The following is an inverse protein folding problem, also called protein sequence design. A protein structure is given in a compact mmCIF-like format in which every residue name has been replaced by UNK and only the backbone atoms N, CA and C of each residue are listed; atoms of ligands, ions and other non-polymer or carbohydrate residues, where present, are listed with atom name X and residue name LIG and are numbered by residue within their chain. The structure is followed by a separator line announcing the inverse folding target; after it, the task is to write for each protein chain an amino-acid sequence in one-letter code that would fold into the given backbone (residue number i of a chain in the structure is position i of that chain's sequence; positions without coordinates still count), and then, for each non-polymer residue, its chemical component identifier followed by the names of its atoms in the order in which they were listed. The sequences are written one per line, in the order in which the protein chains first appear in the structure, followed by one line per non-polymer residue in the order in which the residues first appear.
data_IF_080091275738
#
_entry.id   IF_080091275738
#
_cell.length_a   1.000
_cell.length_b   1.000
_cell.length_c   1.000
_cell.angle_alpha   90.00
_cell.angle_beta   90.00
_cell.angle_gamma   90.00
#
_symmetry.space_group_name_H-M   'P 1'
#
loop_
_entity.id
_entity.type
_entity.pdbx_description
1 polymer ?
#
# COMPACT_ATOMS: atom_id res chain seq x y z
N UNK A 1 31.84 -40.94 13.34
CA UNK A 1 32.58 -39.69 13.01
C UNK A 1 31.53 -38.80 12.02
N UNK A 2 31.23 -39.66 10.66
CA UNK A 2 30.86 -38.95 9.51
C UNK A 2 29.20 -38.39 9.89
N UNK A 3 28.69 -39.20 10.97
CA UNK A 3 27.12 -38.81 11.03
C UNK A 3 27.19 -37.57 11.42
N UNK A 4 28.01 -36.95 12.35
CA UNK A 4 28.45 -35.98 13.40
C UNK A 4 28.72 -34.73 12.51
N UNK A 5 29.72 -34.99 10.76
CA UNK A 5 29.80 -34.11 10.14
C UNK A 5 28.43 -33.77 9.67
N UNK A 6 28.10 -34.55 9.37
CA UNK A 6 26.63 -34.32 7.91
C UNK A 6 25.83 -33.43 9.23
N UNK A 7 25.84 -33.73 10.40
CA UNK A 7 24.22 -33.16 11.19
C UNK A 7 24.73 -31.99 11.05
N UNK A 8 26.13 -31.75 11.33
CA UNK A 8 26.62 -29.87 11.73
C UNK A 8 26.84 -29.04 10.57
N UNK A 9 27.13 -29.80 9.36
CA UNK A 9 26.55 -29.13 7.95
C UNK A 9 25.52 -28.84 7.96
N UNK A 10 24.20 -29.92 7.78
CA UNK A 10 22.92 -29.43 7.32
C UNK A 10 22.20 -28.29 8.82
N UNK A 11 22.54 -28.21 9.72
CA UNK A 11 22.55 -27.35 10.93
C UNK A 11 23.15 -25.98 10.20
N UNK A 12 24.19 -25.92 10.05
CA UNK A 12 24.64 -24.46 9.58
C UNK A 12 24.11 -24.46 8.39
N UNK A 13 23.70 -25.27 7.07
CA UNK A 13 23.27 -24.60 5.97
C UNK A 13 21.41 -23.91 6.52
N UNK A 14 20.78 -24.98 7.30
CA UNK A 14 19.59 -24.14 7.48
C UNK A 14 19.66 -23.07 8.22
N UNK A 15 20.73 -22.47 9.55
CA UNK A 15 20.62 -21.51 9.63
C UNK A 15 20.89 -20.27 8.86
N UNK A 16 22.14 -20.69 7.94
CA UNK A 16 22.19 -19.54 7.25
C UNK A 16 20.81 -19.15 5.65
N UNK A 17 20.62 -20.07 5.76
CA UNK A 17 19.24 -20.45 4.73
C UNK A 17 18.47 -19.56 5.59
N UNK A 18 17.98 -19.60 6.85
CA UNK A 18 16.94 -18.77 7.60
C UNK A 18 17.08 -17.23 7.96
N UNK A 19 18.12 -16.93 7.90
CA UNK A 19 19.15 -15.79 7.87
C UNK A 19 18.70 -15.28 6.59
N UNK A 20 19.48 -15.25 5.75
CA UNK A 20 18.95 -14.94 4.46
C UNK A 20 17.31 -14.90 4.11
N UNK A 21 16.37 -15.91 4.43
CA UNK A 21 15.14 -15.20 4.19
C UNK A 21 14.65 -14.31 5.33
N UNK A 22 14.88 -14.62 6.42
CA UNK A 22 14.79 -13.32 7.40
C UNK A 22 15.40 -11.84 7.10
N UNK A 23 16.72 -11.64 6.65
CA UNK A 23 16.80 -10.16 5.83
C UNK A 23 16.05 -10.14 4.70
N UNK A 24 15.74 -10.77 4.04
CA UNK A 24 14.92 -10.23 2.59
C UNK A 24 13.75 -9.94 3.63
N UNK A 25 12.93 -10.93 4.02
CA UNK A 25 11.69 -10.51 4.26
C UNK A 25 11.77 -9.40 5.23
N UNK A 26 13.09 -8.92 5.99
CA UNK A 26 12.50 -7.40 6.58
C UNK A 26 12.78 -6.42 5.94
N UNK A 27 14.32 -6.48 4.79
CA UNK A 27 14.19 -5.47 3.80
C UNK A 27 13.08 -5.39 2.50
N UNK A 28 12.25 -6.05 2.43
CA UNK A 28 10.88 -6.01 1.50
C UNK A 28 9.52 -5.66 2.20
N UNK A 29 9.79 -5.59 3.77
CA UNK A 29 8.71 -5.36 4.49
C UNK A 29 9.62 -3.74 4.81
N UNK A 30 10.08 -3.48 4.88
CA UNK A 30 10.82 -1.76 4.93
C UNK A 30 10.43 -0.82 3.38
N UNK A 31 11.00 -1.35 2.37
CA UNK A 31 10.34 -1.71 1.19
C UNK A 31 8.80 -1.28 0.92
N UNK A 32 8.29 -2.40 1.15
CA UNK A 32 6.61 -1.98 1.11
C UNK A 32 6.10 -0.70 2.19
N UNK A 33 6.62 -0.53 3.23
CA UNK A 33 6.45 0.43 4.17
C UNK A 33 6.91 2.15 3.38
N UNK A 34 7.97 2.22 2.78
CA UNK A 34 8.50 3.20 2.04
C UNK A 34 7.60 3.60 0.73
N UNK A 35 6.86 2.25 0.19
CA UNK A 35 6.25 2.94 -0.91
C UNK A 35 5.03 3.09 -0.35
N UNK A 36 4.21 2.58 0.33
CA UNK A 36 2.86 2.90 1.42
C UNK A 36 3.13 4.22 1.52
N UNK A 37 3.53 5.10 2.30
CA UNK A 37 3.87 6.32 2.75
C UNK A 37 4.45 7.15 1.41
N UNK A 38 5.20 6.79 0.93
CA UNK A 38 5.77 7.75 -0.65
C UNK A 38 4.73 7.36 -1.27
N UNK A 39 4.28 6.51 -1.70
CA UNK A 39 2.95 6.51 -2.71
C UNK A 39 1.73 7.60 -2.00
N UNK A 40 1.18 7.51 -1.25
CA UNK A 40 0.36 8.08 -0.32
C UNK A 40 0.35 9.24 -0.28
N UNK A 41 1.71 9.84 -0.49
CA UNK A 41 2.34 11.41 -0.11
C UNK A 41 1.82 11.89 -1.85
N UNK A 42 2.56 11.00 -3.00
CA UNK A 42 2.15 11.70 -4.22
C UNK A 42 0.95 12.09 -4.32
N UNK A 43 0.21 10.56 -4.34
CA UNK A 43 -1.18 11.25 -4.35
C UNK A 43 -2.05 11.95 -3.94
N UNK A 44 -1.91 12.33 -2.41
CA UNK A 44 -2.44 13.02 -1.66
C UNK A 44 -2.07 14.72 -2.66
N UNK A 45 -0.35 14.81 -2.75
CA UNK A 45 0.02 16.32 -3.11
C UNK A 45 -0.48 16.31 -4.51
N UNK A 46 -0.95 15.54 -5.65
CA UNK A 46 -1.72 15.22 -6.76
C UNK A 46 -3.16 15.44 -6.71
N UNK A 47 -4.03 15.14 -5.80
CA UNK A 47 -5.02 15.29 -5.39
C UNK A 47 -5.89 16.56 -5.01
N UNK A 48 -5.37 16.49 -3.38
CA UNK A 48 -5.38 17.65 -2.66
C UNK A 48 -4.32 18.87 -3.14
N UNK A 49 -3.47 18.96 -3.11
CA UNK A 49 -2.54 20.12 -3.16
C UNK A 49 -2.89 20.71 -4.61
N UNK A 50 -2.86 19.75 -5.84
CA UNK A 50 -2.99 20.51 -6.82
C UNK A 50 -4.23 20.39 -7.31
N UNK A 51 -5.04 19.45 -7.81
CA UNK A 51 -6.02 19.02 -8.66
C UNK A 51 -7.46 19.72 -8.12
N UNK A 52 -7.73 19.52 -6.78
CA UNK A 52 -8.79 19.80 -5.44
C UNK A 52 -9.13 21.64 -5.59
N UNK A 53 -7.81 21.82 -5.66
CA UNK A 53 -7.32 23.63 -5.70
C UNK A 53 -7.66 24.22 -6.97
N UNK A 54 -7.54 23.44 -8.36
CA UNK A 54 -7.62 24.09 -9.18
C UNK A 54 -8.95 23.87 -9.65
N UNK A 55 -9.76 23.03 -9.73
CA UNK A 55 -11.16 22.54 -9.06
C UNK A 55 -11.72 23.42 -8.42
N UNK A 56 -11.10 23.89 -7.31
CA UNK A 56 -11.95 24.55 -6.43
C UNK A 56 -11.97 26.33 -7.32
N UNK A 57 -10.65 26.63 -7.96
CA UNK A 57 -10.94 28.37 -8.56
C UNK A 57 -11.57 28.15 -9.95
N UNK A 58 -12.41 27.09 -10.28
CA UNK A 58 -13.08 26.70 -11.31
C UNK A 58 -14.66 26.47 -10.74
N UNK A 59 -14.87 25.99 -9.92
CA UNK A 59 -16.12 25.73 -9.61
C UNK A 59 -16.51 25.67 -7.89
N UNK A 60 -16.66 26.68 -7.27
CA UNK A 60 -16.40 27.38 -6.07
C UNK A 60 -17.44 26.67 -5.80
N UNK A 61 -18.60 25.73 -5.74
CA UNK A 61 -19.63 25.26 -4.90
C UNK A 61 -19.12 23.71 -4.53
N UNK A 62 -18.28 23.67 -3.45
CA UNK A 62 -17.73 22.83 -2.52
C UNK A 62 -18.40 21.32 -2.53
N UNK A 63 -19.43 20.87 -2.44
CA UNK A 63 -20.12 19.38 -3.00
C UNK A 63 -19.78 19.19 -4.27
N UNK A 64 -19.80 19.65 -5.57
CA UNK A 64 -19.39 19.40 -6.82
C UNK A 64 -18.36 19.25 -6.82
N UNK A 65 -17.10 19.95 -6.11
CA UNK A 65 -15.75 19.99 -6.45
C UNK A 65 -15.37 18.62 -5.41
N UNK A 66 -15.84 18.34 -4.41
CA UNK A 66 -15.29 17.28 -3.41
C UNK A 66 -15.94 15.72 -4.40
N UNK A 67 -17.19 16.09 -5.44
CA UNK A 67 -17.38 14.72 -5.23
C UNK A 67 -16.79 14.57 -6.87
N UNK A 68 -16.46 15.29 -7.77
CA UNK A 68 -15.31 15.57 -8.92
C UNK A 68 -14.05 14.58 -8.85
N UNK A 69 -13.58 15.33 -7.83
CA UNK A 69 -12.38 15.41 -7.15
C UNK A 69 -11.93 13.59 -6.56
N UNK A 70 -13.10 13.58 -6.00
CA UNK A 70 -13.21 11.99 -5.41
C UNK A 70 -13.94 10.83 -6.76
N UNK A 71 -14.78 11.17 -7.76
CA UNK A 71 -14.94 10.69 -8.59
C UNK A 71 -13.72 10.01 -9.35
N UNK A 72 -12.68 10.92 -9.96
CA UNK A 72 -11.73 10.85 -10.48
C UNK A 72 -10.56 10.05 -9.85
N UNK A 73 -10.49 10.41 -8.82
CA UNK A 73 -9.53 9.30 -7.94
C UNK A 73 -10.06 7.97 -7.92
N UNK A 74 -11.38 7.78 -7.53
CA UNK A 74 -11.80 6.54 -7.88
C UNK A 74 -12.04 5.35 -9.44
N UNK A 75 -12.02 6.50 -10.58
CA UNK A 75 -11.52 6.02 -12.02
C UNK A 75 -10.36 5.68 -11.70
N UNK A 76 -9.58 6.55 -11.26
CA UNK A 76 -7.84 6.26 -11.19
C UNK A 76 -7.72 4.76 -10.99
N UNK A 77 -8.35 4.29 -10.28
CA UNK A 77 -7.75 3.21 -9.22
C UNK A 77 -8.38 2.33 -10.04
N UNK A 78 -9.30 2.47 -11.00
CA UNK A 78 -10.32 1.57 -11.86
C UNK A 78 -9.12 1.36 -13.06
N UNK A 79 -8.75 2.44 -13.62
CA UNK A 79 -7.93 2.43 -14.73
C UNK A 79 -6.52 1.66 -15.06
N UNK A 80 -5.66 2.24 -13.65
CA UNK A 80 -4.45 2.06 -13.70
C UNK A 80 -4.03 0.58 -13.07
N UNK A 81 -4.80 0.55 -11.35
CA UNK A 81 -4.33 -0.73 -10.77
C UNK A 81 -5.61 -1.73 -10.93
N UNK A 82 -6.44 -1.79 -12.05
CA UNK A 82 -7.54 -3.06 -12.53
C UNK A 82 -7.96 -3.40 -11.06
N UNK A 83 -8.76 -1.86 -10.37
CA UNK A 83 -9.61 -2.31 -9.33
C UNK A 83 -11.05 -2.41 -9.74
N UNK A 84 -11.79 -3.10 -8.66
CA UNK A 84 -12.89 -3.98 -9.19
C UNK A 84 -14.31 -2.64 -9.38
N UNK A 85 -15.52 -2.73 -9.60
CA UNK A 85 -16.03 -1.20 -9.63
C UNK A 85 -16.57 -0.96 -8.02
N UNK A 86 -16.87 -2.50 -7.73
CA UNK A 86 -17.25 -2.10 -5.87
C UNK A 86 -15.73 -1.25 -5.07
N UNK A 87 -14.29 -2.04 -5.42
CA UNK A 87 -13.34 -1.06 -4.89
C UNK A 87 -13.46 0.24 -5.49
N UNK A 88 -13.48 0.47 -6.75
CA UNK A 88 -13.65 1.88 -7.10
C UNK A 88 -15.13 2.62 -6.22
N UNK A 89 -15.73 2.41 -6.12
CA UNK A 89 -16.47 3.05 -5.46
C UNK A 89 -15.96 3.79 -3.61
N UNK A 90 -15.82 2.36 -3.19
CA UNK A 90 -14.59 2.32 -1.39
C UNK A 90 -13.87 3.60 -2.11
N UNK A 91 -12.87 3.34 -2.90
CA UNK A 91 -12.05 4.99 -3.29
C UNK A 91 -12.48 6.00 -3.21
N UNK A 92 -13.76 6.11 -4.00
CA UNK A 92 -14.01 6.85 -4.36
C UNK A 92 -14.57 8.11 -3.09
N UNK A 93 -15.33 7.10 -1.99
CA UNK A 93 -16.07 7.69 -0.62
C UNK A 93 -14.70 7.75 -0.22
N UNK A 94 -13.63 7.21 0.24
CA UNK A 94 -12.65 7.72 1.03
C UNK A 94 -11.89 8.78 -0.02
N UNK A 95 -12.01 8.67 -1.16
CA UNK A 95 -11.54 10.39 -2.20
C UNK A 95 -12.45 11.83 -1.58
N UNK A 96 -13.78 11.55 -1.07
CA UNK A 96 -14.58 12.84 -0.42
C UNK A 96 -14.21 12.51 1.14
N UNK A 97 -14.03 11.47 1.86
CA UNK A 97 -13.55 11.92 3.13
C UNK A 97 -12.16 12.86 3.28
N UNK A 98 -11.45 12.19 2.58
CA UNK A 98 -10.08 12.61 2.38
C UNK A 98 -9.92 14.00 1.95
N UNK A 99 -10.52 14.46 0.58
CA UNK A 99 -11.09 15.58 0.71
C UNK A 99 -11.75 16.72 1.01
N UNK A 100 -12.72 16.25 2.28
CA UNK A 100 -13.21 16.82 3.25
C UNK A 100 -12.30 17.40 4.24
N UNK A 101 -11.51 16.35 4.91
CA UNK A 101 -10.40 16.78 5.95
C UNK A 101 -9.11 18.12 5.36
N UNK A 102 -8.80 17.52 4.07
CA UNK A 102 -7.89 18.77 3.44
C UNK A 102 -8.75 20.34 3.37
N UNK A 103 -10.10 20.01 2.70
CA UNK A 103 -10.81 21.46 3.15
C UNK A 103 -11.00 21.95 4.78
N UNK A 104 -11.33 21.29 5.79
CA UNK A 104 -11.24 21.70 7.09
C UNK A 104 -10.00 21.90 7.53
N UNK A 105 -8.96 21.14 7.69
CA UNK A 105 -7.74 21.62 7.99
C UNK A 105 -6.85 22.77 7.36
N UNK A 106 -6.54 22.18 5.98
CA UNK A 106 -5.90 22.88 4.78
C UNK A 106 -4.35 22.16 4.99
N UNK A 107 -4.61 21.14 6.00
CA UNK A 107 -3.35 20.65 5.94
C UNK A 107 -2.73 19.59 5.32
N UNK A 108 -2.21 19.03 4.50
CA UNK A 108 -1.66 18.24 3.45
C UNK A 108 -1.13 17.13 4.66
N UNK A 109 -0.37 17.32 5.56
CA UNK A 109 0.67 16.53 6.05
C UNK A 109 -0.30 15.46 6.79
N UNK A 110 -1.92 16.06 7.68
CA UNK A 110 -2.84 15.22 7.71
C UNK A 110 -3.44 14.48 7.36
N UNK A 111 -3.89 14.87 6.34
CA UNK A 111 -4.69 13.79 4.78
C UNK A 111 -3.62 12.84 4.46
N UNK A 112 -2.34 13.00 3.96
CA UNK A 112 -1.20 12.13 3.55
C UNK A 112 -1.37 10.93 5.12
N UNK A 113 -1.08 11.15 6.34
CA UNK A 113 -1.02 10.99 7.63
C UNK A 113 -2.50 9.86 7.19
N UNK A 114 -3.53 9.91 7.34
CA UNK A 114 -4.82 9.48 7.63
C UNK A 114 -4.51 8.28 6.15
N UNK A 115 -4.11 8.85 4.94
CA UNK A 115 -4.13 7.91 3.83
C UNK A 115 -3.17 6.57 3.50
N UNK A 116 -2.31 6.94 4.26
CA UNK A 116 -1.01 5.80 4.33
C UNK A 116 -0.98 5.14 5.36
N UNK A 117 -2.22 5.37 6.69
CA UNK A 117 -2.36 4.45 7.43
C UNK A 117 -3.63 3.71 7.18
N UNK A 118 -4.56 4.62 6.46
CA UNK A 118 -5.63 3.72 5.23
C UNK A 118 -5.21 2.30 4.78
N UNK A 119 -4.20 2.63 4.21
CA UNK A 119 -3.49 1.98 2.85
C UNK A 119 -2.54 0.72 3.90
N UNK A 120 -2.21 0.85 4.98
CA UNK A 120 -1.31 0.02 6.11
C UNK A 120 -2.47 -0.84 6.54
N UNK A 121 -3.89 -0.15 6.75
CA UNK A 121 -4.93 -1.30 7.14
C UNK A 121 -5.34 -1.73 5.76
N UNK A 122 -5.65 -2.03 5.44
CA UNK A 122 -6.84 -2.30 4.11
C UNK A 122 -5.82 -3.10 2.99
N UNK A 123 -4.86 -2.75 2.72
CA UNK A 123 -3.46 -3.70 1.94
C UNK A 123 -2.35 -4.05 2.47
N UNK A 124 -1.44 -3.32 3.07
CA UNK A 124 -0.19 -3.38 3.70
C UNK A 124 0.40 -4.40 4.89
N UNK A 125 -0.95 -4.26 5.85
CA UNK A 125 -0.96 -5.34 7.20
C UNK A 125 -1.28 -6.46 6.29
N UNK A 126 -1.69 -6.29 5.25
CA UNK A 126 -2.11 -7.97 5.07
C UNK A 126 -0.92 -8.35 4.26
N UNK A 127 0.29 -7.82 4.05
CA UNK A 127 1.45 -8.51 3.40
C UNK A 127 2.35 -8.15 4.23
N UNK A 128 1.74 -7.54 5.57
CA UNK A 128 3.14 -7.32 6.74
C UNK A 128 2.68 -8.04 7.91
N UNK A 129 1.62 -8.88 7.89
CA UNK A 129 1.30 -9.40 8.95
C UNK A 129 0.44 -10.69 8.64
N UNK A 130 -0.25 -11.21 7.26
CA UNK A 130 -0.07 -12.45 6.76
C UNK A 130 1.54 -13.45 6.39
N UNK A 131 2.09 -13.21 7.79
CA UNK A 131 3.80 -13.81 8.19
C UNK A 131 3.36 -15.17 8.26
N UNK A 132 2.30 -15.75 7.92
CA UNK A 132 2.79 -17.09 8.13
C UNK A 132 1.75 -17.88 7.12
N UNK A 133 1.00 -16.97 5.90
CA UNK A 133 0.16 -18.05 4.71
C UNK A 133 0.79 -18.23 3.97
N UNK A 134 2.10 -17.50 3.34
CA UNK A 134 2.60 -17.59 1.72
C UNK A 134 3.19 -19.03 1.82
N UNK A 135 3.34 -19.85 2.80
CA UNK A 135 3.39 -21.58 2.28
C UNK A 135 2.47 -21.91 1.33
N UNK A 136 1.65 -21.59 1.36
CA UNK A 136 0.55 -22.42 0.78
C UNK A 136 -0.21 -21.42 -0.47
N UNK A 137 0.30 -20.20 -1.36
CA UNK A 137 0.37 -20.24 -2.46
C UNK A 137 0.86 -21.40 -3.17
N UNK A 138 -0.39 -21.67 -4.31
CA UNK A 138 -0.33 -22.99 -4.86
C UNK A 138 0.15 -22.59 -6.54
N UNK A 139 1.15 -23.28 -6.16
CA UNK A 139 2.26 -22.61 -7.42
C UNK A 139 3.54 -22.40 -7.85
N UNK A 140 4.21 -21.85 -6.40
CA UNK A 140 5.63 -21.80 -6.17
C UNK A 140 6.20 -23.74 -6.09
N UNK A 141 5.75 -24.61 -7.12
CA UNK A 141 7.26 -25.35 -6.90
C UNK A 141 8.42 -24.99 -7.73
N UNK A 142 9.20 -24.46 -6.85
CA UNK A 142 10.56 -24.31 -7.40
C UNK A 142 11.25 -25.27 -7.85
N UNK A 143 10.93 -26.33 -8.86
CA UNK A 143 11.56 -27.58 -9.13
C UNK A 143 13.54 -27.04 -8.96
N UNK A 144 13.85 -27.81 -8.40
CA UNK A 144 15.47 -27.60 -8.75
C UNK A 144 15.73 -28.48 -9.71
N UNK A 145 16.44 -27.62 -10.52
CA UNK A 145 16.92 -27.91 -12.12
C UNK A 145 18.55 -27.81 -11.35
#
# INVERSE_FOLDING_TARGET
MLGIVMFIITAFYNHLEKETTEWNVKRDAIWALYFIFVNAFFEELFYRGWMQTIIFSHIPFFPANLLLSAFIFGIQHRLFFGSSVRNCVFYGVGGIFLGFVFYTSGNLMEVWTIHAFADLGLGGGKYLFHWGEWKDIPGKNIEPT
#
